data_IF_867819404627
#
_entry.id   IF_867819404627
#
_cell.length_a   1.000
_cell.length_b   1.000
_cell.length_c   1.000
_cell.angle_alpha   90.00
_cell.angle_beta   90.00
_cell.angle_gamma   90.00
#
_symmetry.space_group_name_H-M   'P 1'
#
loop_
_entity.id
_entity.type
_entity.pdbx_description
1 polymer ?
#
# COMPACT_ATOMS: atom_id res chain seq x y z
N UNK A 1 1.78 -12.46 -11.12
CA UNK A 1 2.01 -10.65 -10.73
C UNK A 1 1.69 -10.27 -9.59
N UNK A 2 2.40 -9.68 -9.27
CA UNK A 2 2.98 -8.93 -7.96
C UNK A 2 1.76 -7.37 -7.82
N UNK A 3 1.44 -6.58 -6.55
CA UNK A 3 0.65 -5.92 -6.25
C UNK A 3 1.51 -5.36 -5.01
N UNK A 4 2.03 -3.92 -5.51
CA UNK A 4 2.63 -3.29 -3.45
C UNK A 4 1.96 -2.22 -3.42
N UNK A 5 1.31 -1.54 -2.31
CA UNK A 5 0.93 -0.98 -1.73
C UNK A 5 2.26 0.31 -1.58
N UNK A 6 2.00 1.27 -1.99
CA UNK A 6 3.27 2.24 -1.78
C UNK A 6 2.62 3.76 -0.68
N UNK A 7 1.26 4.24 -0.98
CA UNK A 7 0.61 4.53 0.04
C UNK A 7 -1.00 4.65 0.01
N UNK A 8 -1.59 4.94 1.27
CA UNK A 8 -3.16 4.28 1.11
C UNK A 8 -3.62 5.40 1.81
N UNK A 9 -3.29 6.76 2.11
CA UNK A 9 -3.82 7.49 2.55
C UNK A 9 -4.60 8.14 1.70
N UNK A 10 -5.71 9.35 2.03
CA UNK A 10 -6.70 10.27 1.35
C UNK A 10 -6.50 11.88 1.74
N UNK A 11 -6.12 12.68 0.59
CA UNK A 11 -5.87 14.04 0.39
C UNK A 11 -5.30 14.82 1.51
N UNK A 12 -4.25 13.91 2.28
CA UNK A 12 -3.54 14.77 2.40
C UNK A 12 -2.46 13.19 3.92
N UNK A 13 -1.05 13.13 3.76
CA UNK A 13 -0.88 12.11 4.38
C UNK A 13 -0.66 12.30 6.04
N UNK A 14 -0.78 11.42 6.40
CA UNK A 14 -0.22 10.93 8.06
C UNK A 14 1.27 10.70 8.80
N UNK A 15 1.29 10.91 9.66
CA UNK A 15 2.42 10.17 10.48
C UNK A 15 3.02 8.89 10.12
N UNK A 16 1.82 8.07 9.66
CA UNK A 16 1.85 6.64 9.26
C UNK A 16 0.75 5.81 8.16
N UNK A 17 0.74 7.45 7.09
CA UNK A 17 0.26 6.39 5.29
C UNK A 17 1.00 7.64 4.79
N UNK A 18 0.85 7.01 3.60
CA UNK A 18 1.76 8.28 2.63
C UNK A 18 0.35 8.51 1.22
N UNK A 19 0.45 9.17 0.71
CA UNK A 19 -0.19 9.70 -0.38
C UNK A 19 -0.41 8.60 -1.21
N UNK A 20 -1.47 8.76 -2.63
CA UNK A 20 -1.83 7.72 -3.63
C UNK A 20 -0.69 7.05 -4.47
N UNK A 21 -0.21 5.96 -3.45
CA UNK A 21 0.28 5.11 -5.00
C UNK A 21 0.31 4.06 -4.80
N UNK A 22 0.80 3.01 -6.03
CA UNK A 22 0.78 1.31 -6.05
C UNK A 22 1.63 0.75 -7.37
N UNK A 23 2.44 0.16 -6.98
CA UNK A 23 3.45 -0.59 -7.93
C UNK A 23 3.28 -2.20 -8.21
N UNK A 24 2.63 -1.96 -9.24
CA UNK A 24 2.65 -4.00 -9.77
C UNK A 24 3.45 -3.80 -10.45
N UNK A 25 3.87 -5.12 -10.34
CA UNK A 25 5.78 -5.54 -10.74
C UNK A 25 5.34 -6.73 -11.72
N UNK A 26 5.88 -7.04 -12.39
CA UNK A 26 5.52 -8.15 -13.91
C UNK A 26 7.03 -8.48 -13.76
N UNK A 27 7.58 -9.59 -14.40
CA UNK A 27 8.73 -10.11 -14.86
C UNK A 27 9.99 -9.13 -14.96
N UNK A 28 9.73 -8.33 -14.01
CA UNK A 28 11.16 -7.82 -13.98
C UNK A 28 11.05 -6.02 -13.99
N UNK A 29 9.76 -5.62 -14.72
CA UNK A 29 9.54 -4.26 -15.16
C UNK A 29 8.03 -3.92 -14.03
N UNK A 30 8.16 -2.58 -13.73
CA UNK A 30 7.10 -1.95 -12.75
C UNK A 30 5.77 -1.03 -13.54
N UNK A 31 5.04 -1.14 -13.10
CA UNK A 31 3.96 -0.23 -13.68
C UNK A 31 3.31 0.71 -12.21
N UNK A 32 3.37 1.51 -12.43
CA UNK A 32 2.78 2.38 -11.26
C UNK A 32 1.48 3.43 -11.33
N UNK A 33 0.74 2.89 -10.72
CA UNK A 33 -0.64 3.54 -10.64
C UNK A 33 -0.65 4.68 -9.07
N UNK A 34 -0.74 5.94 -9.78
CA UNK A 34 -0.86 7.06 -9.03
C UNK A 34 0.79 7.04 -8.53
N UNK A 35 1.76 8.04 -8.62
CA UNK A 35 2.29 8.75 -8.13
C UNK A 35 2.12 10.47 -7.43
N UNK A 36 1.72 10.39 -5.66
CA UNK A 36 1.83 11.28 -4.85
C UNK A 36 2.98 11.32 -4.17
N UNK A 37 3.33 12.52 -3.39
CA UNK A 37 4.14 12.84 -3.08
C UNK A 37 4.61 11.55 -2.32
N UNK A 38 5.91 11.79 -2.44
CA UNK A 38 6.88 10.37 -1.32
C UNK A 38 7.22 9.35 -1.79
N UNK A 39 6.32 8.86 -2.76
CA UNK A 39 6.01 7.30 -3.92
C UNK A 39 7.15 6.74 -3.94
N UNK A 40 8.29 7.68 -4.68
CA UNK A 40 9.49 7.52 -4.68
C UNK A 40 10.86 6.84 -3.47
N UNK A 41 10.27 7.35 -2.58
CA UNK A 41 10.89 6.98 -1.48
C UNK A 41 10.68 5.15 -0.92
N UNK A 42 9.08 5.38 -0.83
CA UNK A 42 7.99 4.17 -0.75
C UNK A 42 8.48 3.09 -1.70
N UNK A 43 9.13 3.48 -2.95
CA UNK A 43 9.27 2.36 -3.82
C UNK A 43 11.07 2.02 -3.10
N UNK A 44 11.78 2.94 -3.09
CA UNK A 44 12.93 1.99 -2.48
C UNK A 44 12.97 1.73 -0.47
N UNK A 45 11.82 2.02 -0.33
CA UNK A 45 11.60 0.77 0.74
C UNK A 45 10.55 -0.32 0.59
N UNK A 46 10.38 -0.39 -0.64
CA UNK A 46 9.48 -1.35 -1.00
C UNK A 46 10.78 -2.36 -1.54
N UNK A 47 12.00 -1.85 -2.06
CA UNK A 47 13.14 -2.79 -2.39
C UNK A 47 13.17 -2.70 -3.65
N UNK A 48 11.95 -1.86 -4.48
CA UNK A 48 11.52 -1.60 -5.34
C UNK A 48 12.52 -0.88 -6.66
N UNK A 49 12.99 -1.35 -7.50
CA UNK A 49 13.93 -0.52 -8.46
C UNK A 49 13.23 0.93 -9.82
N UNK A 50 13.37 2.17 -9.22
CA UNK A 50 12.58 2.77 -9.86
C UNK A 50 13.00 2.81 -11.57
N UNK A 51 14.81 2.70 -11.86
CA UNK A 51 14.91 2.09 -13.16
C UNK A 51 13.94 1.04 -14.01
N UNK A 52 13.30 0.45 -13.26
CA UNK A 52 12.21 -0.64 -13.93
C UNK A 52 10.81 -0.69 -13.77
N UNK A 53 10.49 1.09 -13.45
CA UNK A 53 9.17 1.56 -14.08
C UNK A 53 9.49 1.59 -15.46
N UNK A 54 7.83 1.04 -16.02
CA UNK A 54 7.59 1.02 -17.74
C UNK A 54 6.84 2.24 -18.09
N UNK A 55 5.31 2.42 -17.12
CA UNK A 55 4.09 2.73 -17.21
C UNK A 55 3.99 3.66 -16.24
N UNK A 56 3.85 4.82 -16.41
CA UNK A 56 3.15 5.53 -15.23
C UNK A 56 1.64 5.86 -15.37
N UNK A 57 0.35 5.43 -14.44
CA UNK A 57 -1.23 5.92 -14.50
C UNK A 57 -1.14 6.70 -13.62
N UNK A 58 -1.73 8.10 -14.12
CA UNK A 58 -2.48 8.75 -13.63
C UNK A 58 -3.53 8.99 -13.25
N UNK A 59 -4.93 8.47 -12.45
CA UNK A 59 -6.25 8.47 -12.35
C UNK A 59 -6.56 10.01 -12.57
N UNK A 60 -6.31 11.15 -11.90
CA UNK A 60 -6.60 12.47 -12.13
C UNK A 60 -6.21 13.51 -11.36
N UNK A 61 -5.91 14.24 -11.63
CA UNK A 61 -5.66 15.86 -10.93
C UNK A 61 -5.85 16.57 -9.81
N UNK A 62 -5.86 15.16 -8.81
CA UNK A 62 -5.63 15.84 -7.20
C UNK A 62 -4.18 16.10 -6.96
N UNK A 63 -4.16 16.34 -5.80
CA UNK A 63 -2.08 16.77 -5.84
C UNK A 63 -1.91 14.98 -5.20
N UNK A 64 -2.65 14.38 -4.26
CA UNK A 64 -2.24 13.43 -3.43
C UNK A 64 -2.21 12.15 -4.85
N UNK A 65 -2.17 12.25 -5.81
CA UNK A 65 -2.07 11.51 -7.16
C UNK A 65 -1.27 11.75 -8.38
N UNK A 66 -0.84 12.91 -8.32
CA UNK A 66 0.78 13.46 -9.32
C UNK A 66 1.68 14.01 -8.47
N UNK A 67 1.85 14.71 -7.07
CA UNK A 67 3.00 15.57 -6.96
C UNK A 67 4.12 15.00 -7.15
N UNK A 68 4.39 13.37 -6.79
CA UNK A 68 5.53 12.99 -6.60
C UNK A 68 6.12 12.71 -8.34
N UNK A 69 5.60 12.99 -9.14
CA UNK A 69 6.03 12.74 -10.61
C UNK A 69 7.17 13.33 -10.70
N UNK A 70 7.28 14.56 -10.46
CA UNK A 70 8.37 15.89 -11.08
C UNK A 70 9.72 15.37 -10.38
N UNK A 71 9.73 14.78 -8.94
CA UNK A 71 10.61 14.37 -8.14
C UNK A 71 11.28 12.91 -8.28
N UNK A 72 10.32 11.92 -9.21
CA UNK A 72 10.47 10.93 -9.36
C UNK A 72 11.13 10.84 -10.81
N UNK A 73 10.55 12.08 -11.96
CA UNK A 73 11.41 11.33 -13.24
C UNK A 73 12.49 12.45 -12.97
N UNK A 74 13.02 13.30 -12.19
CA UNK A 74 14.00 14.20 -12.11
C UNK A 74 14.92 12.97 -11.35
N UNK A 75 14.73 12.37 -10.52
CA UNK A 75 15.27 11.33 -9.99
C UNK A 75 15.90 10.14 -11.05
N UNK A 76 14.83 9.69 -12.09
CA UNK A 76 14.98 8.96 -13.17
C UNK A 76 16.33 9.53 -13.86
N UNK A 77 16.22 10.63 -14.23
CA UNK A 77 17.52 11.43 -14.82
C UNK A 77 18.87 11.66 -14.34
N UNK A 78 18.35 11.74 -13.04
CA UNK A 78 19.75 11.78 -12.49
C UNK A 78 20.56 10.49 -11.98
N UNK A 79 19.61 9.38 -12.13
CA UNK A 79 20.28 7.46 -12.12
C UNK A 79 20.35 7.56 -13.72
N UNK A 80 20.57 8.20 -14.97
CA UNK A 80 21.10 8.39 -16.44
C UNK A 80 20.14 7.07 -17.05
N UNK A 81 19.06 7.26 -16.69
CA UNK A 81 17.77 6.27 -17.41
C UNK A 81 18.11 6.03 -18.99
N UNK A 82 17.56 5.21 -19.37
CA UNK A 82 18.14 4.87 -21.16
C UNK A 82 17.34 4.21 -21.42
N UNK A 83 16.30 3.41 -20.91
CA UNK A 83 14.64 3.13 -21.49
C UNK A 83 13.78 4.39 -21.60
N UNK A 84 12.82 4.19 -23.05
CA UNK A 84 11.87 5.22 -22.77
C UNK A 84 10.67 5.12 -21.29
N UNK A 85 10.01 6.23 -21.14
CA UNK A 85 8.91 6.28 -19.91
C UNK A 85 7.75 6.32 -20.39
N UNK A 86 6.52 5.32 -20.40
CA UNK A 86 5.22 6.04 -21.06
C UNK A 86 5.03 6.71 -19.87
N UNK A 87 3.93 7.77 -19.97
CA UNK A 87 3.16 8.26 -18.74
C UNK A 87 1.98 8.69 -19.32
N UNK A 88 0.68 7.92 -18.69
CA UNK A 88 -0.23 7.66 -19.35
C UNK A 88 -1.72 8.28 -17.94
N UNK A 89 -2.38 9.28 -18.55
CA UNK A 89 -3.70 9.75 -17.57
C UNK A 89 -4.69 10.85 -18.33
N UNK A 90 -5.19 11.70 -17.79
CA UNK A 90 -5.82 12.64 -18.49
C UNK A 90 -5.19 13.72 -18.94
N UNK A 91 -5.64 14.25 -19.83
CA UNK A 91 -5.39 15.50 -20.58
C UNK A 91 -4.86 16.32 -19.72
N UNK A 92 -3.61 16.85 -20.75
CA UNK A 92 -3.12 18.07 -20.10
C UNK A 92 -1.68 17.35 -18.80
N UNK A 93 -1.50 16.07 -19.10
CA UNK A 93 -0.60 15.37 -18.22
C UNK A 93 0.63 15.58 -18.61
N UNK A 94 0.83 16.31 -20.08
CA UNK A 94 1.62 16.28 -20.73
C UNK A 94 1.88 17.82 -20.81
N UNK A 95 1.25 18.44 -20.53
CA UNK A 95 1.43 20.20 -20.69
C UNK A 95 2.05 20.79 -19.32
N UNK A 96 1.63 19.69 -17.73
CA UNK A 96 2.01 19.58 -16.67
C UNK A 96 3.19 19.51 -16.83
N UNK A 97 4.00 18.41 -17.09
CA UNK A 97 5.22 17.94 -17.22
C UNK A 97 5.97 18.47 -17.90
N UNK A 98 6.01 19.34 -19.63
CA UNK A 98 6.51 19.86 -20.06
C UNK A 98 6.81 21.56 -19.57
N UNK A 99 5.75 21.66 -19.16
CA UNK A 99 5.79 23.08 -18.37
C UNK A 99 7.05 23.08 -16.84
N UNK A 100 6.96 22.03 -16.04
CA UNK A 100 7.85 21.92 -14.89
C UNK A 100 9.04 21.16 -15.57
N UNK A 101 9.56 20.49 -16.63
CA UNK A 101 10.68 20.66 -16.81
C UNK A 101 11.37 21.76 -17.65
N UNK A 102 10.67 22.33 -18.30
CA UNK A 102 10.74 24.06 -18.69
C UNK A 102 11.43 24.43 -17.61
N UNK A 103 10.70 24.84 -16.53
CA UNK A 103 10.54 25.72 -15.44
C UNK A 103 11.95 25.26 -14.41
N UNK A 104 12.38 24.11 -14.27
CA UNK A 104 13.27 23.50 -13.85
C UNK A 104 14.56 23.18 -14.33
N UNK A 105 14.54 23.46 -15.78
CA UNK A 105 15.42 23.17 -16.89
C UNK A 105 15.93 22.44 -16.77
N UNK A 106 14.91 20.94 -17.03
CA UNK A 106 15.23 19.65 -16.87
C UNK A 106 15.02 18.95 -18.58
N UNK A 107 16.59 18.70 -18.81
CA UNK A 107 17.27 18.23 -19.77
C UNK A 107 17.01 16.50 -19.43
N UNK A 108 15.94 15.55 -20.10
CA UNK A 108 16.30 14.23 -20.31
C UNK A 108 16.94 13.57 -21.18
N UNK A 109 17.83 12.43 -20.79
CA UNK A 109 18.38 11.20 -21.33
C UNK A 109 17.68 10.06 -21.63
N UNK A 110 16.55 10.39 -21.82
CA UNK A 110 15.37 9.34 -21.85
C UNK A 110 13.65 10.06 -22.65
N UNK A 111 13.34 8.77 -23.76
CA UNK A 111 11.96 9.56 -24.04
C UNK A 111 11.00 9.65 -23.11
N UNK A 112 9.87 10.67 -22.85
CA UNK A 112 8.95 10.19 -22.43
C UNK A 112 7.47 10.08 -23.52
N UNK A 113 6.68 9.02 -23.38
CA UNK A 113 5.93 8.74 -24.76
C UNK A 113 4.21 8.96 -23.94
N UNK A 114 3.92 10.56 -24.20
CA UNK A 114 2.41 10.40 -23.42
C UNK A 114 1.10 9.98 -23.97
N UNK A 115 0.42 9.40 -23.50
CA UNK A 115 -0.94 8.85 -23.74
C UNK A 115 -1.59 9.77 -22.78
N UNK A 116 -2.37 10.51 -23.74
CA UNK A 116 -3.83 11.53 -22.94
C UNK A 116 -5.26 11.00 -23.56
N UNK A 117 -5.84 10.96 -22.27
CA UNK A 117 -7.37 10.35 -22.15
C UNK A 117 -7.79 11.41 -22.40
N UNK A 118 -9.11 11.46 -23.54
CA UNK A 118 -10.46 12.71 -23.33
C UNK A 118 -11.51 12.00 -22.27
N UNK A 119 -11.69 13.31 -22.17
CA UNK A 119 -12.95 13.14 -21.20
C UNK A 119 -14.19 12.40 -21.63
N UNK A 120 -14.28 12.11 -23.21
CA UNK A 120 -15.68 11.71 -23.61
C UNK A 120 -15.54 10.76 -23.82
N UNK A 121 -14.14 9.57 -22.99
CA UNK A 121 -14.51 8.05 -23.72
C UNK A 121 -15.41 6.96 -23.05
N UNK A 122 -15.74 5.71 -23.78
CA UNK A 122 -16.76 5.22 -22.59
C UNK A 122 -15.77 3.81 -22.14
N UNK A 123 -14.44 4.01 -23.18
CA UNK A 123 -13.39 2.84 -22.39
C UNK A 123 -12.43 2.91 -23.73
N UNK A 124 -10.75 3.23 -23.55
CA UNK A 124 -9.86 3.31 -23.62
C UNK A 124 -8.89 1.51 -23.90
N UNK A 125 -7.51 1.50 -24.58
CA UNK A 125 -6.74 0.68 -24.75
C UNK A 125 -5.50 1.70 -24.35
N UNK A 126 -5.19 2.04 -23.44
CA UNK A 126 -4.13 3.02 -23.31
C UNK A 126 -2.91 2.21 -23.69
N UNK A 127 -2.70 0.84 -23.21
CA UNK A 127 -1.37 0.25 -23.51
C UNK A 127 -1.88 -1.18 -24.11
N UNK A 128 -1.73 -1.76 -25.15
CA UNK A 128 -1.67 -2.82 -25.73
C UNK A 128 -0.31 -3.77 -26.56
N UNK A 129 -0.25 -4.70 -25.83
CA UNK A 129 0.98 -4.96 -25.93
C UNK A 129 1.14 -6.74 -26.21
N UNK A 130 1.64 -7.81 -27.24
CA UNK A 130 1.97 -9.00 -27.69
C UNK A 130 1.59 -9.70 -26.06
N UNK A 131 1.57 -9.73 -24.71
CA UNK A 131 1.50 -10.23 -23.50
C UNK A 131 0.41 -9.66 -22.38
N UNK A 132 0.34 -8.28 -22.98
CA UNK A 132 -0.71 -7.81 -21.16
C UNK A 132 -1.56 -6.48 -22.52
N UNK A 133 -2.45 -6.29 -21.56
CA UNK A 133 -3.19 -4.70 -22.03
C UNK A 133 -3.78 -4.38 -20.92
N UNK A 134 -3.66 -2.62 -20.51
CA UNK A 134 -4.12 -1.80 -19.83
C UNK A 134 -5.51 -1.11 -20.67
N UNK A 135 -6.79 -1.47 -20.20
CA UNK A 135 -8.19 -0.15 -20.24
C UNK A 135 -8.41 0.59 -19.05
N UNK A 136 -8.53 1.46 -19.77
CA UNK A 136 -9.17 3.34 -19.05
C UNK A 136 -10.61 3.15 -19.07
N UNK A 137 -10.88 3.51 -17.98
CA UNK A 137 -12.75 3.59 -18.07
C UNK A 137 -12.95 5.02 -17.20
N UNK A 138 -13.53 6.09 -17.51
CA UNK A 138 -14.11 7.06 -16.96
C UNK A 138 -15.01 6.72 -15.86
N UNK A 139 -14.73 7.45 -14.14
CA UNK A 139 -14.89 6.84 -13.27
C UNK A 139 -15.59 8.22 -12.73
N UNK A 140 -16.85 7.54 -11.39
CA UNK A 140 -17.67 9.21 -11.03
C UNK A 140 -16.73 9.92 -9.79
N UNK A 141 -16.34 10.75 -9.77
CA UNK A 141 -15.27 11.40 -8.88
C UNK A 141 -16.31 13.13 -9.13
N UNK A 142 -15.29 13.81 -8.10
CA UNK A 142 -15.67 15.38 -8.60
C UNK A 142 -14.88 16.00 -9.51
N UNK A 143 -14.28 15.97 -10.47
CA UNK A 143 -13.10 16.15 -11.21
C UNK A 143 -13.12 14.51 -12.15
N UNK A 144 -12.77 14.96 -13.97
CA UNK A 144 -12.61 13.60 -14.43
C UNK A 144 -11.60 12.81 -13.84
N UNK A 145 -12.02 11.64 -14.00
CA UNK A 145 -10.91 10.15 -13.13
C UNK A 145 -11.56 9.14 -13.60
N UNK A 146 -9.86 8.33 -13.83
CA UNK A 146 -9.57 7.50 -14.77
C UNK A 146 -9.34 6.00 -13.89
N UNK A 147 -10.34 5.36 -14.15
CA UNK A 147 -9.66 3.66 -13.57
C UNK A 147 -9.25 2.78 -14.79
N UNK A 148 -8.29 2.06 -13.82
CA UNK A 148 -7.50 1.28 -14.79
C UNK A 148 -7.62 -0.41 -14.91
N UNK A 149 -7.83 -1.13 -15.65
CA UNK A 149 -7.97 -2.76 -15.57
C UNK A 149 -6.16 -2.74 -16.10
N UNK A 150 -5.33 -3.66 -15.58
CA UNK A 150 -4.53 -4.21 -16.34
C UNK A 150 -4.66 -5.58 -16.38
N UNK A 151 -4.12 -6.04 -17.71
CA UNK A 151 -5.25 -7.35 -18.22
C UNK A 151 -3.79 -8.56 -18.80
N UNK A 152 -3.05 -9.51 -18.22
CA UNK A 152 -2.28 -10.33 -19.02
C UNK A 152 -2.81 -11.00 -20.29
N UNK A 153 -2.94 -11.20 -21.41
CA UNK A 153 -3.18 -11.88 -22.10
C UNK A 153 -3.17 -13.64 -22.01
N UNK A 154 -4.45 -14.00 -21.90
CA UNK A 154 -4.41 -15.77 -22.40
C UNK A 154 -2.91 -16.76 -22.30
N UNK A 155 -2.66 -17.07 -21.57
CA UNK A 155 -1.16 -18.02 -22.45
C UNK A 155 -1.63 -19.39 -22.42
N UNK A 156 -0.57 -19.62 -23.51
CA UNK A 156 -1.48 -21.09 -23.81
C UNK A 156 -1.08 -22.28 -22.65
N UNK A 157 -2.24 -23.15 -23.00
CA UNK A 157 -2.25 -24.10 -21.52
C UNK A 157 -0.51 -24.75 -21.08
N UNK A 158 -0.55 -25.69 -20.17
CA UNK A 158 0.69 -26.75 -19.89
C UNK A 158 0.63 -27.64 -21.08
N UNK A 159 1.59 -28.03 -21.92
CA UNK A 159 2.17 -28.44 -22.27
C UNK A 159 2.48 -30.15 -21.75
N UNK A 160 1.94 -31.24 -21.84
CA UNK A 160 2.29 -32.61 -21.25
C UNK A 160 3.17 -33.37 -21.78
N UNK A 161 4.54 -32.84 -21.60
CA UNK A 161 5.74 -33.10 -21.55
C UNK A 161 6.09 -34.80 -21.64
N UNK A 162 5.45 -35.44 -20.90
CA UNK A 162 5.45 -36.89 -20.99
C UNK A 162 4.38 -37.90 -21.99
N UNK A 163 3.34 -36.97 -22.28
CA UNK A 163 2.83 -37.57 -23.36
C UNK A 163 3.68 -36.99 -24.73
N UNK A 164 4.29 -35.89 -24.50
CA UNK A 164 4.75 -35.41 -25.78
C UNK A 164 6.28 -36.11 -26.29
N UNK A 165 7.22 -36.71 -25.20
CA UNK A 165 8.38 -37.16 -25.42
C UNK A 165 8.12 -38.65 -25.74
N UNK A 166 6.33 -39.07 -25.30
CA UNK A 166 5.80 -40.48 -25.78
C UNK A 166 5.71 -40.51 -27.42
N UNK A 167 5.07 -39.24 -27.38
CA UNK A 167 4.95 -39.06 -29.15
C UNK A 167 5.64 -38.87 -30.09
N UNK A 168 7.43 -39.07 -29.80
CA UNK A 168 8.24 -38.49 -30.72
C UNK A 168 8.64 -36.84 -31.01
N UNK A 169 7.49 -36.04 -30.06
CA UNK A 169 8.22 -34.43 -30.19
C UNK A 169 9.32 -34.26 -29.61
N UNK A 170 10.56 -33.70 -30.45
CA UNK A 170 11.99 -33.41 -29.66
C UNK A 170 11.97 -32.19 -29.74
N UNK A 171 11.68 -31.50 -30.64
CA UNK A 171 11.98 -30.12 -31.24
C UNK A 171 11.75 -28.98 -30.61
N UNK A 172 12.07 -28.22 -30.40
CA UNK A 172 11.82 -26.88 -29.59
C UNK A 172 10.93 -25.80 -30.96
N UNK A 173 10.37 -26.57 -32.12
CA UNK A 173 9.65 -25.94 -32.88
C UNK A 173 8.46 -26.52 -33.02
N UNK A 174 8.71 -27.84 -32.79
CA UNK A 174 6.96 -28.46 -32.69
C UNK A 174 6.44 -28.23 -31.18
N UNK A 175 7.51 -28.05 -30.40
CA UNK A 175 6.59 -27.12 -28.57
C UNK A 175 5.94 -26.19 -28.99
N UNK A 176 6.19 -25.16 -29.93
CA UNK A 176 6.12 -24.07 -30.10
C UNK A 176 4.56 -24.01 -30.89
N UNK A 177 5.24 -24.44 -32.14
CA UNK A 177 3.31 -24.63 -32.82
C UNK A 177 2.39 -25.61 -31.92
N UNK A 178 2.77 -26.69 -31.02
CA UNK A 178 1.68 -27.07 -30.53
C UNK A 178 1.14 -26.20 -29.66
N UNK A 179 1.56 -24.87 -28.95
CA UNK A 179 1.19 -24.55 -28.01
C UNK A 179 0.89 -23.11 -28.60
N UNK A 180 0.90 -22.66 -29.78
CA UNK A 180 0.43 -21.63 -30.37
C UNK A 180 -1.43 -22.21 -31.39
N UNK A 181 -1.21 -23.87 -31.22
CA UNK A 181 -2.55 -23.91 -31.33
C UNK A 181 -2.79 -25.24 -33.06
N UNK A 182 -1.16 -25.03 -33.65
CA UNK A 182 -1.34 -25.72 -35.04
C UNK A 182 -0.66 -27.05 -34.53
N UNK A 183 -1.14 -28.37 -35.46
CA UNK A 183 -0.87 -29.58 -35.21
C UNK A 183 0.42 -29.74 -36.26
N UNK A 184 1.14 -30.59 -35.75
CA UNK A 184 2.43 -31.17 -36.05
C UNK A 184 3.06 -32.53 -36.89
N UNK A 185 3.18 -32.10 -37.93
CA UNK A 185 3.70 -33.54 -38.60
C UNK A 185 5.13 -34.30 -38.32
N UNK A 186 5.01 -35.30 -37.68
CA UNK A 186 6.77 -35.84 -37.93
C UNK A 186 7.27 -36.79 -38.99
N UNK A 187 8.36 -36.65 -38.96
CA UNK A 187 9.59 -37.26 -39.67
C UNK A 187 8.56 -38.67 -40.66
N UNK A 188 8.18 -39.33 -39.63
CA UNK A 188 7.30 -40.56 -40.06
C UNK A 188 6.06 -40.69 -40.65
N UNK A 189 5.04 -39.40 -40.73
CA UNK A 189 4.10 -39.30 -41.37
C UNK A 189 3.20 -39.01 -40.12
N UNK A 190 3.28 -38.94 -38.85
CA UNK A 190 2.49 -38.74 -38.15
C UNK A 190 1.67 -37.14 -37.55
N UNK A 191 0.68 -37.27 -37.62
CA UNK A 191 0.40 -35.97 -37.16
C UNK A 191 0.21 -35.86 -35.80
N UNK A 192 0.27 -35.16 -34.74
CA UNK A 192 0.17 -35.05 -33.73
C UNK A 192 -0.71 -33.76 -33.05
N UNK A 193 -1.79 -33.83 -32.67
CA UNK A 193 -2.66 -32.72 -32.79
C UNK A 193 -2.38 -32.23 -31.15
N UNK A 194 -2.58 -30.36 -31.79
CA UNK A 194 -2.36 -29.70 -30.54
C UNK A 194 -3.03 -29.99 -29.32
N UNK A 195 -4.57 -30.08 -29.72
CA UNK A 195 -5.32 -30.40 -28.43
C UNK A 195 -4.95 -31.92 -27.75
N UNK A 196 -4.23 -32.51 -28.18
CA UNK A 196 -3.78 -33.78 -27.56
C UNK A 196 -2.61 -33.84 -25.83
N UNK A 197 -1.67 -32.38 -26.50
CA UNK A 197 -0.53 -32.50 -25.86
C UNK A 197 -1.12 -30.86 -25.12
N UNK A 198 -1.28 -29.67 -25.48
CA UNK A 198 -1.53 -28.90 -24.88
C UNK A 198 -3.10 -28.49 -24.03
N UNK A 199 -2.84 -28.55 -22.55
CA UNK A 199 -4.24 -28.33 -21.94
C UNK A 199 -4.83 -26.99 -21.89
N UNK A 200 -5.82 -26.78 -21.42
CA UNK A 200 -6.72 -26.00 -21.81
C UNK A 200 -5.67 -24.27 -21.48
N UNK A 201 -6.38 -23.43 -22.28
CA UNK A 201 -5.38 -22.09 -22.04
C UNK A 201 -6.00 -21.48 -20.40
N UNK A 202 -4.47 -20.63 -19.80
CA UNK A 202 -4.44 -20.56 -18.42
C UNK A 202 -4.80 -18.96 -18.49
N UNK A 203 -5.78 -18.72 -17.68
CA UNK A 203 -6.35 -16.75 -18.02
C UNK A 203 -5.54 -16.07 -17.38
N UNK A 204 -5.14 -14.95 -18.11
CA UNK A 204 -4.00 -14.26 -17.72
C UNK A 204 -4.43 -13.49 -16.32
N UNK A 205 -3.45 -12.87 -15.86
CA UNK A 205 -3.23 -12.76 -14.51
C UNK A 205 -3.91 -11.24 -14.55
N UNK A 206 -4.83 -10.40 -13.43
CA UNK A 206 -5.88 -9.20 -13.83
C UNK A 206 -5.88 -8.82 -12.88
N UNK A 207 -5.65 -6.94 -12.83
CA UNK A 207 -5.84 -6.07 -11.59
C UNK A 207 -6.70 -4.81 -12.05
N UNK A 208 -7.43 -4.81 -11.35
CA UNK A 208 -8.62 -3.21 -11.25
C UNK A 208 -7.88 -2.31 -10.09
N UNK A 209 -7.74 -1.22 -10.91
CA UNK A 209 -7.36 0.36 -10.32
C UNK A 209 -8.27 1.02 -9.99
N UNK A 210 -9.02 1.06 -9.32
CA UNK A 210 -10.17 1.99 -8.72
C UNK A 210 -10.00 3.08 -7.65
N UNK A 211 -9.49 4.13 -7.70
CA UNK A 211 -8.80 5.00 -7.22
C UNK A 211 -10.37 5.50 -6.80
N UNK A 212 -10.58 6.95 -5.61
CA UNK A 212 -11.73 8.26 -6.26
C UNK A 212 -12.56 8.15 -7.15
N UNK A 213 -13.86 7.78 -6.66
CA UNK A 213 -15.18 7.39 -7.82
C UNK A 213 -15.90 7.40 -6.05
N UNK A 214 -17.24 7.77 -6.25
CA UNK A 214 -18.68 6.93 -6.15
C UNK A 214 -19.09 5.59 -6.64
N UNK A 215 -19.46 4.85 -6.27
CA UNK A 215 -20.34 3.66 -6.85
C UNK A 215 -20.80 4.03 -8.76
N UNK A 216 -20.15 3.87 -9.56
CA UNK A 216 -20.30 3.66 -10.70
C UNK A 216 -20.21 1.99 -11.81
N UNK A 217 -21.27 2.30 -12.83
CA UNK A 217 -21.18 0.87 -13.64
C UNK A 217 -19.44 0.79 -14.20
N UNK A 218 -18.78 1.20 -14.22
CA UNK A 218 -17.23 1.36 -15.32
C UNK A 218 -16.81 0.99 -14.06
N UNK A 219 -16.57 1.17 -12.70
CA UNK A 219 -15.62 0.34 -11.80
C UNK A 219 -15.93 -0.78 -11.68
N UNK A 220 -17.78 -1.54 -11.93
CA UNK A 220 -17.82 -2.44 -12.18
C UNK A 220 -17.01 -3.34 -13.29
N UNK A 221 -17.65 -2.80 -14.49
CA UNK A 221 -16.67 -3.10 -15.99
C UNK A 221 -14.87 -3.48 -15.87
N UNK A 222 -14.37 -2.44 -15.29
CA UNK A 222 -13.28 -2.49 -14.90
C UNK A 222 -12.71 -3.92 -13.89
N UNK A 223 -13.46 -4.39 -12.76
CA UNK A 223 -13.39 -4.94 -12.07
C UNK A 223 -13.83 -6.57 -12.23
N UNK A 224 -14.48 -6.65 -13.33
CA UNK A 224 -14.87 -7.58 -14.13
C UNK A 224 -13.96 -8.81 -13.95
N UNK A 225 -14.51 -10.28 -13.09
CA UNK A 225 -13.52 -11.24 -13.07
C UNK A 225 -11.69 -11.38 -12.67
N UNK A 226 -11.80 -10.18 -12.51
CA UNK A 226 -10.22 -9.85 -11.74
C UNK A 226 -9.67 -10.56 -10.73
N UNK A 227 -8.47 -10.92 -10.82
CA UNK A 227 -7.89 -11.91 -9.77
C UNK A 227 -7.72 -10.42 -8.78
N UNK A 228 -7.71 -9.09 -8.74
CA UNK A 228 -7.20 -8.26 -7.19
C UNK A 228 -8.07 -7.07 -7.84
N UNK A 229 -9.22 -6.94 -7.43
CA UNK A 229 -9.77 -5.27 -7.41
C UNK A 229 -9.00 -4.38 -6.51
N UNK A 230 -8.17 -3.39 -6.47
CA UNK A 230 -7.98 -2.41 -5.65
C UNK A 230 -9.19 -1.14 -5.65
N UNK A 231 -9.63 -1.27 -4.61
CA UNK A 231 -10.62 -0.48 -4.62
C UNK A 231 -10.69 1.46 -3.56
N UNK A 232 -10.68 2.38 -3.94
CA UNK A 232 -11.31 3.46 -2.81
C UNK A 232 -12.10 2.88 -1.61
N UNK A 233 -11.95 3.44 0.01
CA UNK A 233 -12.98 2.92 0.50
C UNK A 233 -12.49 4.30 1.80
N UNK A 234 -12.64 5.42 1.07
CA UNK A 234 -12.31 6.66 1.89
C UNK A 234 -12.95 6.75 3.08
N UNK A 235 -14.24 6.13 3.01
CA UNK A 235 -15.40 6.56 4.37
C UNK A 235 -16.05 5.21 4.75
N UNK A 236 -16.49 5.10 5.63
CA UNK A 236 -17.31 4.46 6.31
C UNK A 236 -19.16 4.35 5.90
N UNK A 237 -19.92 3.14 6.16
CA UNK A 237 -21.25 3.63 5.74
C UNK A 237 -22.04 5.06 6.46
N UNK A 238 -21.69 4.81 7.91
CA UNK A 238 -22.21 5.84 8.43
C UNK A 238 -21.60 7.20 8.39
N UNK A 239 -20.76 7.27 7.31
CA UNK A 239 -20.67 8.85 6.26
C UNK A 239 -20.44 9.02 5.02
N UNK A 240 -21.58 7.53 4.75
CA UNK A 240 -22.23 7.54 3.14
C UNK A 240 -22.59 8.98 2.21
N UNK A 241 -23.68 9.56 3.00
CA UNK A 241 -23.14 11.28 3.01
C UNK A 241 -22.26 12.13 1.96
N UNK A 242 -21.06 11.60 2.81
CA UNK A 242 -19.76 12.50 2.95
C UNK A 242 -19.31 12.14 1.79
N UNK A 243 -19.33 10.80 1.24
CA UNK A 243 -18.39 10.34 0.37
C UNK A 243 -18.92 10.48 -0.92
N UNK A 244 -21.02 11.08 -1.17
CA UNK A 244 -21.60 11.21 -1.88
C UNK A 244 -21.53 12.94 -2.29
N UNK A 245 -21.11 13.26 -1.13
CA UNK A 245 -20.78 14.81 -1.65
C UNK A 245 -19.37 15.52 -1.83
N UNK A 246 -18.45 13.94 -1.28
CA UNK A 246 -16.87 14.73 -2.16
C UNK A 246 -16.08 13.74 -3.10
N UNK A 247 -17.20 13.03 -3.72
CA UNK A 247 -16.94 12.03 -5.21
C UNK A 247 -16.59 10.93 -4.59
N UNK A 248 -16.32 10.23 -3.58
CA UNK A 248 -15.86 9.38 -2.60
C UNK A 248 -16.89 7.97 -2.73
N UNK A 249 -16.54 6.80 -2.39
CA UNK A 249 -16.98 5.22 -2.08
C UNK A 249 -16.73 5.24 -0.55
N UNK A 250 -17.93 4.14 -0.12
CA UNK A 250 -18.13 3.74 1.01
C UNK A 250 -17.38 2.31 1.05
N UNK A 251 -16.74 1.70 2.05
CA UNK A 251 -16.61 0.19 2.57
C UNK A 251 -17.32 -0.31 1.89
N UNK A 252 -18.49 -0.39 1.93
CA UNK A 252 -19.74 -0.94 1.43
C UNK A 252 -20.15 -0.59 -0.28
N UNK A 253 -19.44 0.41 -0.55
CA UNK A 253 -19.46 0.60 -2.62
C UNK A 253 -18.24 -0.32 -2.71
N UNK A 254 -17.27 -0.18 -2.59
CA UNK A 254 -16.55 -1.50 -2.61
C UNK A 254 -16.63 -2.54 -2.56
N UNK A 255 -17.06 -2.86 -1.46
CA UNK A 255 -17.83 -4.37 -1.44
C UNK A 255 -18.68 -4.99 -2.66
N UNK A 256 -19.87 -3.74 -2.72
CA UNK A 256 -20.87 -3.64 -3.47
C UNK A 256 -20.39 -4.00 -4.88
N UNK A 257 -19.52 -3.26 -5.48
CA UNK A 257 -18.41 -3.42 -6.78
C UNK A 257 -17.62 -4.28 -6.77
N UNK A 258 -17.12 -5.14 -5.77
CA UNK A 258 -16.48 -6.48 -6.07
C UNK A 258 -17.40 -7.39 -6.00
N UNK A 259 -18.79 -8.11 -5.07
CA UNK A 259 -19.83 -8.63 -5.56
C UNK A 259 -20.10 -8.60 -7.12
N UNK A 260 -20.85 -7.47 -7.42
CA UNK A 260 -21.63 -7.13 -8.89
C UNK A 260 -20.38 -7.61 -10.35
N UNK A 261 -18.83 -7.23 -9.65
CA UNK A 261 -17.78 -7.50 -10.77
C UNK A 261 -17.07 -9.14 -10.70
N UNK A 262 -17.67 -9.66 -9.20
CA UNK A 262 -16.98 -11.59 -9.55
C UNK A 262 -16.02 -11.12 -9.40
N UNK A 263 -14.71 -10.30 -8.48
CA UNK A 263 -13.57 -10.17 -7.95
C UNK A 263 -13.28 -11.38 -7.73
N UNK A 264 -11.79 -11.79 -7.69
CA UNK A 264 -11.11 -13.01 -6.69
C UNK A 264 -10.98 -12.70 -5.35
N UNK A 265 -10.46 -11.09 -5.16
CA UNK A 265 -9.73 -10.70 -4.26
C UNK A 265 -10.36 -9.12 -3.80
N UNK A 266 -10.92 -8.02 -3.05
CA UNK A 266 -11.03 -7.11 -3.03
C UNK A 266 -9.64 -6.42 -2.18
N UNK A 267 -9.37 -5.50 -2.20
CA UNK A 267 -8.28 -4.34 -1.04
C UNK A 267 -8.51 -3.42 -1.25
N UNK A 268 -8.73 -3.11 -0.11
CA UNK A 268 -9.66 -1.79 0.30
C UNK A 268 -8.25 -0.77 0.64
N UNK A 269 -8.76 0.39 0.25
CA UNK A 269 -7.41 1.50 0.46
C UNK A 269 -7.73 2.78 0.18
N UNK A 270 -7.48 3.87 0.05
CA UNK A 270 -7.46 5.25 0.37
C UNK A 270 -8.25 5.79 1.47
N UNK A 271 -7.23 5.90 2.58
CA UNK A 271 -8.38 6.12 3.70
C UNK A 271 -8.15 7.62 3.93
N UNK A 272 -9.48 8.01 4.60
CA UNK A 272 -9.19 9.54 5.04
C UNK A 272 -8.74 9.19 6.37
N UNK A 273 -7.63 10.41 6.64
CA UNK A 273 -7.06 10.65 7.55
C UNK A 273 -7.69 10.57 9.20
N UNK A 274 -9.02 10.87 9.24
CA UNK A 274 -9.58 10.53 10.43
C UNK A 274 -10.18 9.18 10.98
N UNK A 275 -9.54 8.03 10.07
CA UNK A 275 -9.54 6.70 10.39
C UNK A 275 -8.18 6.26 11.34
N UNK A 276 -7.66 6.09 12.14
CA UNK A 276 -6.73 6.17 12.90
C UNK A 276 -6.61 4.51 12.96
N UNK A 277 -7.74 3.43 12.83
CA UNK A 277 -7.82 2.17 12.60
C UNK A 277 -8.97 2.31 11.54
N UNK A 278 -8.33 1.51 10.35
CA UNK A 278 -8.89 1.51 8.98
C UNK A 278 -9.99 -0.33 9.26
N UNK A 279 -9.09 -1.09 10.22
CA UNK A 279 -9.82 -2.17 10.20
C UNK A 279 -11.88 -1.94 10.55
N UNK A 280 -11.62 -0.98 10.67
CA UNK A 280 -13.50 -0.82 10.72
C UNK A 280 -14.10 -0.89 9.16
N UNK A 281 -13.43 -0.47 8.68
CA UNK A 281 -13.50 -0.02 6.68
C UNK A 281 -13.96 -1.74 6.72
N UNK A 282 -12.83 -2.57 7.12
CA UNK A 282 -12.25 -3.36 6.13
C UNK A 282 -13.81 -4.57 6.91
N UNK A 283 -14.09 -4.47 8.52
CA UNK A 283 -14.71 -5.22 8.88
C UNK A 283 -15.98 -4.91 7.85
N UNK A 284 -16.77 -4.02 7.82
CA UNK A 284 -17.98 -3.36 6.64
C UNK A 284 -17.68 -3.77 5.60
N UNK A 285 -16.49 -4.02 4.53
CA UNK A 285 -16.58 -4.39 3.11
C UNK A 285 -16.78 -5.85 3.36
N UNK A 286 -15.82 -6.59 4.60
CA UNK A 286 -16.32 -7.95 4.93
C UNK A 286 -17.52 -8.38 5.24
N UNK A 287 -18.37 -7.76 6.14
CA UNK A 287 -19.95 -8.22 5.89
C UNK A 287 -20.97 -8.23 4.75
N UNK A 288 -20.50 -7.89 3.42
CA UNK A 288 -20.94 -7.70 1.82
C UNK A 288 -20.14 -8.74 1.30
N UNK A 289 -18.84 -8.91 1.22
CA UNK A 289 -17.55 -9.62 0.00
C UNK A 289 -16.85 -10.10 1.26
N UNK A 290 -16.39 -10.88 0.26
CA UNK A 290 -15.40 -12.11 0.87
C UNK A 290 -14.41 -13.24 0.23
N UNK A 291 -13.21 -12.93 -0.39
CA UNK A 291 -12.77 -12.00 0.27
C UNK A 291 -11.93 -10.85 0.45
N UNK A 292 -12.18 -10.05 1.58
CA UNK A 292 -11.36 -8.66 1.24
C UNK A 292 -10.25 -8.39 2.33
N UNK A 293 -9.19 -7.58 2.05
CA UNK A 293 -8.17 -7.13 2.40
C UNK A 293 -7.94 -5.99 2.66
N UNK A 294 -7.34 -5.48 3.51
CA UNK A 294 -6.85 -4.10 3.70
C UNK A 294 -5.53 -3.76 3.28
N UNK A 295 -4.96 -2.26 2.54
CA UNK A 295 -4.31 -2.20 1.76
C UNK A 295 -3.11 -2.00 2.84
N UNK A 296 -2.38 -2.81 3.06
CA UNK A 296 -0.75 -2.50 4.25
C UNK A 296 -0.23 -1.83 3.13
N UNK A 297 0.73 -0.69 3.51
CA UNK A 297 1.80 0.28 2.51
C UNK A 297 3.30 -0.86 2.44
N UNK A 298 3.87 -1.04 1.82
CA UNK A 298 4.97 -1.89 1.60
C UNK A 298 4.93 -3.52 1.54
N UNK A 299 3.32 -4.29 2.09
CA UNK A 299 3.16 -5.17 1.94
C UNK A 299 3.01 -5.83 0.36
N UNK A 300 3.46 -6.75 -0.31
CA UNK A 300 3.10 -7.42 -1.51
C UNK A 300 1.94 -8.21 -1.20
N UNK A 301 1.23 -7.74 -2.26
CA UNK A 301 -0.40 -8.64 -2.61
C UNK A 301 -0.09 -9.80 -3.81
N UNK A 302 -0.47 -10.96 -3.86
CA UNK A 302 0.19 -12.16 -4.87
C UNK A 302 -1.31 -12.29 -5.35
N UNK A 303 -1.60 -12.46 -6.85
CA UNK A 303 -2.70 -12.40 -7.90
C UNK A 303 -3.01 -14.20 -7.70
N UNK A 304 -1.83 -14.72 -7.29
CA UNK A 304 -1.56 -16.25 -7.37
C UNK A 304 -1.56 -16.47 -5.58
N UNK A 305 -2.37 -16.85 -4.68
CA UNK A 305 -1.76 -16.94 -2.58
C UNK A 305 -1.13 -17.78 -3.20
N UNK A 306 -0.67 -18.82 -4.00
CA UNK A 306 0.06 -20.15 -3.69
C UNK A 306 1.44 -19.70 -3.55
N UNK A 307 1.70 -18.59 -4.05
CA UNK A 307 2.87 -18.08 -4.20
C UNK A 307 3.56 -16.82 -3.16
N UNK A 308 2.54 -16.69 -1.94
CA UNK A 308 2.73 -16.39 -0.67
C UNK A 308 4.05 -17.19 0.45
N UNK A 309 4.04 -18.38 -0.28
CA UNK A 309 5.10 -19.16 0.60
C UNK A 309 6.33 -18.98 0.21
N UNK A 310 7.17 -17.79 0.25
CA UNK A 310 8.53 -17.58 0.68
C UNK A 310 9.46 -16.77 0.40
N UNK A 311 8.77 -15.25 0.20
CA UNK A 311 9.16 -14.34 -0.70
C UNK A 311 9.88 -13.43 0.75
N UNK A 312 9.17 -13.47 1.99
CA UNK A 312 9.40 -12.61 2.70
C UNK A 312 9.87 -13.14 4.05
N UNK A 313 10.76 -13.44 4.62
CA UNK A 313 11.25 -13.80 5.93
C UNK A 313 11.47 -12.63 6.50
N UNK A 314 10.75 -12.70 8.00
CA UNK A 314 10.37 -11.70 8.55
C UNK A 314 12.13 -11.44 9.53
N UNK A 315 12.48 -10.31 8.75
CA UNK A 315 13.82 -9.64 9.86
C UNK A 315 13.80 -9.08 10.74
N UNK A 316 12.75 -9.76 11.93
CA UNK A 316 12.93 -9.12 13.31
C UNK A 316 13.03 -10.38 14.30
N UNK A 317 14.23 -10.22 14.77
CA UNK A 317 14.63 -11.47 15.76
C UNK A 317 14.16 -10.31 17.45
N UNK A 318 12.78 -10.86 17.91
CA UNK A 318 12.14 -10.42 19.02
C UNK A 318 13.52 -11.04 19.80
N UNK A 319 13.97 -10.55 20.55
CA UNK A 319 14.73 -10.93 21.85
C UNK A 319 14.11 -11.52 23.04
N UNK A 320 13.66 -12.45 23.25
CA UNK A 320 13.02 -13.01 24.67
C UNK A 320 13.65 -12.31 25.94
N UNK A 321 13.08 -11.77 26.56
CA UNK A 321 13.41 -11.22 27.95
C UNK A 321 12.92 -12.56 29.01
N UNK A 322 14.20 -13.10 29.74
CA UNK A 322 14.02 -14.41 30.59
C UNK A 322 13.46 -13.90 31.61
N UNK A 323 12.22 -13.78 31.37
CA UNK A 323 11.15 -14.01 33.01
C UNK A 323 11.72 -15.09 33.96
N UNK A 324 12.99 -16.05 33.93
CA UNK A 324 13.12 -17.27 35.32
C UNK A 324 14.03 -16.63 35.90
N UNK A 325 13.46 -15.79 36.80
CA UNK A 325 14.81 -15.05 37.69
C UNK A 325 13.90 -14.33 39.00
N UNK A 326 12.91 -15.21 39.46
CA UNK A 326 11.86 -14.96 40.91
C UNK A 326 12.15 -16.29 41.99
N UNK A 327 12.94 -16.38 43.02
CA UNK A 327 12.90 -17.48 43.91
C UNK A 327 13.17 -19.05 43.69
N UNK A 328 14.20 -19.66 43.97
CA UNK A 328 14.29 -20.05 45.49
C UNK A 328 15.82 -20.45 45.96
N UNK A 329 15.72 -21.01 47.15
CA UNK A 329 17.27 -21.49 47.81
C UNK A 329 17.43 -22.69 48.13
N UNK A 330 18.45 -23.20 48.16
CA UNK A 330 19.03 -24.59 48.46
C UNK A 330 20.49 -24.70 47.86
N UNK A 331 21.51 -25.20 48.18
CA UNK A 331 22.21 -25.25 49.67
C UNK A 331 23.29 -26.25 49.59
N UNK A 332 24.58 -25.97 49.99
CA UNK A 332 25.90 -26.67 50.20
C UNK A 332 25.85 -27.64 48.94
N UNK A 333 27.24 -27.88 48.41
CA UNK A 333 28.51 -28.86 49.24
C UNK A 333 29.89 -27.82 48.46
N UNK A 334 30.91 -28.76 48.73
CA UNK A 334 31.93 -28.51 48.59
C UNK A 334 32.74 -28.63 46.82
N UNK A 335 33.95 -28.03 46.52
CA UNK A 335 34.79 -28.45 45.64
C UNK A 335 35.99 -27.13 45.99
N UNK A 336 37.33 -27.69 45.93
CA UNK A 336 38.47 -27.51 46.47
C UNK A 336 39.65 -27.54 45.39
N UNK A 337 40.33 -26.13 45.21
CA UNK A 337 41.76 -26.01 44.12
C UNK A 337 41.75 -24.78 44.06
N UNK A 338 42.43 -23.55 44.20
CA UNK A 338 44.14 -23.40 44.07
C UNK A 338 44.61 -23.33 43.04
N UNK A 339 45.43 -22.31 42.38
CA UNK A 339 46.27 -21.34 42.85
C UNK A 339 46.84 -20.08 42.29
N UNK A 340 46.96 -18.82 42.97
CA UNK A 340 47.87 -17.72 42.64
C UNK A 340 46.96 -16.93 41.35
N UNK A 341 47.31 -15.60 41.54
CA UNK A 341 48.15 -14.71 42.61
C UNK A 341 47.87 -13.60 42.81
N UNK A 342 48.39 -12.50 43.32
CA UNK A 342 48.55 -11.39 44.10
C UNK A 342 48.22 -10.23 42.75
N UNK A 343 47.53 -9.21 43.20
CA UNK A 343 48.28 -8.02 44.04
C UNK A 343 46.70 -7.18 44.78
N UNK A 344 46.87 -6.86 45.64
CA UNK A 344 45.82 -5.50 45.97
C UNK A 344 46.02 -3.96 45.71
N UNK A 345 44.97 -3.07 45.77
CA UNK A 345 44.73 -1.37 45.48
C UNK A 345 43.33 -1.15 45.48
N UNK A 346 43.06 -1.16 46.92
CA UNK A 346 41.73 -0.10 47.14
C UNK A 346 42.86 1.28 47.39
N UNK A 347 41.55 2.22 46.35
CA UNK A 347 40.72 3.67 47.06
C UNK A 347 40.36 4.56 46.23
N UNK A 348 39.41 4.99 46.46
CA UNK A 348 38.90 6.10 45.73
C UNK A 348 38.32 6.78 44.96
N UNK A 349 37.35 6.87 44.74
CA UNK A 349 36.17 7.98 44.16
C UNK A 349 36.58 9.53 44.39
N UNK A 350 36.22 10.01 43.13
CA UNK A 350 36.28 11.72 43.20
C UNK A 350 35.49 11.57 42.09
N UNK A 351 34.36 12.34 42.32
CA UNK A 351 33.15 13.40 42.22
C UNK A 351 33.77 14.76 42.03
N UNK A 352 33.75 15.69 41.17
CA UNK A 352 33.87 17.05 41.19
C UNK A 352 32.39 17.74 40.66
N UNK A 353 32.18 19.19 41.77
CA UNK A 353 31.41 20.09 41.68
C UNK A 353 31.49 21.04 41.05
N UNK A 354 30.21 22.00 40.67
CA UNK A 354 30.20 23.61 40.14
C UNK A 354 30.44 24.46 40.90
N UNK A 355 31.31 25.10 40.67
CA UNK A 355 30.41 26.98 40.89
C UNK A 355 30.94 28.24 40.11
N UNK A 356 30.43 29.21 40.06
CA UNK A 356 30.24 30.46 39.39
C UNK A 356 31.04 31.49 40.03
N UNK A 357 31.15 32.36 38.88
CA UNK A 357 32.30 33.99 38.82
C UNK A 357 32.78 34.73 38.31
N UNK A 358 31.55 35.89 38.52
CA UNK A 358 31.82 37.01 38.03
C UNK A 358 33.05 37.62 37.90
N UNK A 359 33.88 38.74 36.99
CA UNK A 359 33.07 39.43 35.66
C UNK A 359 33.52 40.99 35.63
N UNK A 360 33.32 41.81 34.94
CA UNK A 360 33.33 43.37 34.30
C UNK A 360 35.08 43.56 33.71
N UNK A 361 35.41 44.20 33.04
CA UNK A 361 34.59 45.48 31.77
C UNK A 361 35.41 45.55 31.07
N UNK A 362 35.62 46.83 30.22
CA UNK A 362 34.23 47.71 29.30
C UNK A 362 33.86 47.76 28.25
N UNK A 363 33.40 48.77 27.76
CA UNK A 363 33.09 50.00 27.44
C UNK A 363 32.20 51.00 27.08
N UNK A 364 32.12 52.29 26.08
CA UNK A 364 31.29 53.15 25.59
C UNK A 364 31.04 53.37 23.90
N UNK A 365 30.19 53.49 23.52
CA UNK A 365 29.97 54.63 23.14
C UNK A 365 27.99 54.49 22.79
N UNK A 366 27.67 55.68 21.77
CA UNK A 366 26.31 56.13 21.56
C UNK A 366 26.45 56.10 20.16
N UNK A 367 24.93 56.00 19.69
CA UNK A 367 23.92 56.89 19.98
C UNK A 367 22.41 56.45 19.41
N UNK A 368 21.50 57.34 20.13
CA UNK A 368 20.05 57.54 20.09
C UNK A 368 19.81 57.50 18.20
N UNK A 369 18.21 57.04 17.73
CA UNK A 369 17.45 57.75 18.21
C UNK A 369 16.16 57.21 18.82
N UNK A 370 14.81 57.71 19.14
CA UNK A 370 13.84 57.55 19.67
C UNK A 370 12.46 57.74 19.38
N UNK A 371 11.54 57.39 18.43
CA UNK A 371 9.95 57.53 18.67
C UNK A 371 8.96 56.59 18.37
N UNK A 372 8.10 55.71 19.29
CA UNK A 372 6.61 56.32 19.67
C UNK A 372 5.81 56.85 19.65
N UNK A 373 4.66 56.55 19.62
CA UNK A 373 3.49 55.83 20.77
C UNK A 373 2.29 55.58 20.58
N UNK A 374 2.09 55.14 21.55
CA UNK A 374 0.57 54.83 22.33
C UNK A 374 -0.48 54.35 20.83
N UNK A 375 -1.87 54.14 21.07
CA UNK A 375 -2.26 53.81 22.66
C UNK A 375 -3.73 52.89 22.36
N UNK A 376 -4.07 52.80 23.73
CA UNK A 376 -5.35 51.94 23.97
C UNK A 376 -5.78 50.43 23.32
N UNK A 377 -6.51 49.41 23.69
CA UNK A 377 -7.49 49.06 25.24
C UNK A 377 -8.84 48.95 25.39
N UNK A 378 -8.80 47.38 25.69
CA UNK A 378 -10.41 47.33 25.84
C UNK A 378 -10.58 45.79 26.72
N UNK A 379 -10.58 46.13 27.97
CA UNK A 379 -11.94 45.24 28.63
C UNK A 379 -11.69 44.12 28.90
N UNK A 380 -12.07 43.59 30.02
CA UNK A 380 -12.39 42.17 30.39
C UNK A 380 -14.03 42.26 30.81
N UNK A 381 -14.44 41.15 30.60
CA UNK A 381 -15.68 41.02 31.55
C UNK A 381 -16.11 39.34 32.35
N UNK A 382 -16.27 39.50 33.15
CA UNK A 382 -16.73 39.09 34.04
C UNK A 382 -18.15 37.91 33.78
N UNK A 383 -18.34 36.73 34.42
CA UNK A 383 -19.34 36.23 34.61
C UNK A 383 -19.18 34.43 34.65
N UNK A 384 -19.86 33.58 34.70
CA UNK A 384 -20.55 33.56 36.39
C UNK A 384 -20.47 32.12 36.74
N UNK A 385 -20.28 31.64 38.09
CA UNK A 385 -20.56 30.22 38.17
C UNK A 385 -22.00 29.77 38.19
N UNK A 386 -21.88 28.49 38.11
CA UNK A 386 -23.43 27.55 38.34
C UNK A 386 -22.80 26.31 39.16
N UNK A 387 -23.80 26.04 39.72
CA UNK A 387 -23.26 24.51 40.41
C UNK A 387 -23.54 23.52 40.48
N UNK A 388 -22.76 22.52 40.71
CA UNK A 388 -23.14 21.25 41.41
C UNK A 388 -24.38 21.21 41.92
N UNK A 389 -25.00 19.89 41.89
CA UNK A 389 -25.80 19.40 42.89
C UNK A 389 -26.13 18.48 42.56
N UNK A 390 -25.82 17.68 44.03
CA UNK A 390 -25.27 16.37 45.12
C UNK A 390 -26.92 15.68 44.52
N UNK A 391 -26.73 14.64 45.12
CA UNK A 391 -27.65 13.40 45.14
C UNK A 391 -27.16 12.24 45.06
N UNK A 392 -26.26 12.01 46.19
CA UNK A 392 -26.64 11.07 47.69
C UNK A 392 -26.60 8.94 46.80
N UNK A 393 -25.87 8.68 47.80
CA UNK A 393 -25.79 7.24 47.89
C UNK A 393 -26.97 6.76 49.19
N UNK A 394 -27.40 5.41 48.56
CA UNK A 394 -27.28 4.44 49.69
C UNK A 394 -28.25 2.90 49.91
N UNK A 395 -27.04 2.36 49.22
CA UNK A 395 -28.04 0.96 50.17
C UNK A 395 -26.99 0.23 50.32
N UNK A 396 -27.00 -0.72 51.06
CA UNK A 396 -26.22 -2.01 50.81
C UNK A 396 -26.93 -3.48 50.64
N UNK A 397 -25.72 -4.73 50.57
CA UNK A 397 -26.44 -5.96 51.32
C UNK A 397 -26.62 -6.81 50.35
N UNK A 398 -26.02 -8.22 50.04
CA UNK A 398 -26.48 -9.72 50.09
C UNK A 398 -26.44 -9.95 48.56
N UNK A 399 -25.77 -10.62 48.08
CA UNK A 399 -25.63 -12.31 48.00
C UNK A 399 -26.59 -12.93 47.41
N UNK A 400 -26.75 -13.46 46.05
CA UNK A 400 -26.89 -14.98 45.70
C UNK A 400 -26.08 -15.20 44.27
N UNK A 401 -25.49 -16.44 44.32
CA UNK A 401 -25.00 -17.35 43.45
C UNK A 401 -26.49 -17.75 42.02
N UNK A 402 -26.63 -17.13 40.59
CA UNK A 402 -26.96 -18.53 40.06
C UNK A 402 -27.01 -18.44 38.37
N UNK A 403 -26.21 -19.65 38.42
CA UNK A 403 -25.34 -19.80 36.77
C UNK A 403 -26.67 -20.03 35.71
N UNK A 404 -26.22 -19.40 34.45
CA UNK A 404 -26.82 -19.30 33.45
C UNK A 404 -25.63 -19.66 32.88
N UNK A 405 -25.55 -20.76 31.67
CA UNK A 405 -24.73 -20.98 30.26
C UNK A 405 -25.07 -20.73 29.52
N UNK A 406 -24.08 -19.47 28.74
CA UNK A 406 -24.68 -19.17 27.15
C UNK A 406 -24.19 -20.43 26.22
N UNK A 407 -24.80 -20.52 25.52
CA UNK A 407 -24.58 -21.61 24.27
C UNK A 407 -23.29 -21.20 23.55
N UNK A 408 -22.87 -22.05 22.93
CA UNK A 408 -21.70 -21.75 21.99
C UNK A 408 -21.77 -21.11 21.19
N UNK A 409 -20.98 -19.86 21.12
CA UNK A 409 -21.09 -19.00 19.74
C UNK A 409 -20.67 -19.68 18.61
N UNK A 410 -21.42 -20.20 17.36
CA UNK A 410 -20.67 -20.50 15.62
C UNK A 410 -19.13 -19.52 15.84
N UNK A 411 -18.45 -20.92 15.35
CA UNK A 411 -16.67 -20.58 14.96
C UNK A 411 -16.99 -20.59 13.70
N UNK A 412 -16.68 -19.14 12.85
CA UNK A 412 -16.20 -19.15 11.72
C UNK A 412 -14.59 -19.18 11.51
N UNK A 413 -14.69 -19.86 10.55
CA UNK A 413 -13.37 -20.42 10.37
C UNK A 413 -12.02 -18.90 10.50
N UNK A 414 -10.92 -19.34 10.96
CA UNK A 414 -10.28 -18.66 11.32
C UNK A 414 -8.82 -18.41 9.83
N UNK A 415 -8.96 -17.53 9.65
CA UNK A 415 -7.79 -17.65 8.58
C UNK A 415 -6.47 -17.53 9.16
N UNK A 416 -5.09 -17.32 8.62
CA UNK A 416 -3.75 -17.10 9.30
C UNK A 416 -3.72 -15.53 9.05
N UNK A 417 -4.70 -14.64 8.77
CA UNK A 417 -4.77 -13.25 9.14
C UNK A 417 -5.05 -12.56 10.32
N UNK A 418 -6.17 -13.29 11.11
CA UNK A 418 -6.83 -12.92 12.35
C UNK A 418 -6.26 -12.68 13.40
N UNK A 419 -4.38 -13.08 13.67
CA UNK A 419 -3.93 -13.33 14.73
C UNK A 419 -3.02 -12.10 15.18
N UNK A 420 -2.67 -10.99 14.24
CA UNK A 420 -1.73 -9.96 14.61
C UNK A 420 -2.30 -8.94 15.46
N UNK A 421 -2.87 -9.39 16.42
CA UNK A 421 -3.46 -8.15 17.86
C UNK A 421 -2.20 -7.96 18.87
N UNK A 422 -0.85 -8.29 18.35
CA UNK A 422 -0.21 -8.86 19.29
C UNK A 422 1.63 -8.20 18.70
N UNK A 423 1.29 -6.87 18.86
CA UNK A 423 2.50 -5.68 18.70
C UNK A 423 2.43 -4.63 19.38
#
# INVERSE_FOLDING_TARGET
>A
MIIVPLGVASATPTATRHLSSVALWREGDIHLFDCGENAQMRMLQAGLKRSKIENIFISHFDVDHYSGLIGLISTLQLQRRDRDLTVIGPKGIKEFLEFNFKFANLELSFGINYVEVEEDIESERVVDTEEYYVEARPLNHTKFCLGYRFQEKDKPGKVDAEKAEKLGITEDEQYKALKAGEDVELEDGTVIKSYEIVGHPRPGDSFAYITDTKYCPNSVKLAMNTNILYHEATFSESLADKAAETGHSTSNDAARVANEAQTKLLVISHFSARYTNPFILLREAREKFFPAWLATELRPIFTNPAQEKGIVQQKVYIKEIDDSKSSSSKGSSSGRSSRGSSDRGKKNFRKRKSSSGRGRSSDRSSSSNRRSRSDQGRKRKDRSSRDYSDKRDRRDQNDQNEGTSRPPKHITPRTPFDDFDRF
#
